data_IF_568164631368
#
_entry.id   IF_568164631368
#
_cell.length_a   1.000
_cell.length_b   1.000
_cell.length_c   1.000
_cell.angle_alpha   90.00
_cell.angle_beta   90.00
_cell.angle_gamma   90.00
#
_symmetry.space_group_name_H-M   'P 1'
#
loop_
_entity.id
_entity.type
_entity.pdbx_description
1 polymer ?
#
# COMPACT_ATOMS: atom_id res chain seq x y z
N UNK A 1 13.90 -0.26 15.62
CA UNK A 1 12.74 0.86 15.32
C UNK A 1 11.31 0.48 14.23
N UNK A 2 10.57 0.83 14.91
CA UNK A 2 9.03 0.65 14.39
C UNK A 2 9.02 1.70 12.90
N UNK A 3 9.82 1.07 12.19
CA UNK A 3 9.39 1.59 10.52
C UNK A 3 7.79 1.73 10.57
N UNK A 4 7.47 3.43 10.94
CA UNK A 4 6.30 4.13 10.77
C UNK A 4 5.63 4.29 9.67
N UNK A 5 5.25 3.67 8.49
CA UNK A 5 4.85 3.38 6.72
C UNK A 5 3.57 4.08 7.27
N UNK A 6 3.59 5.36 6.43
CA UNK A 6 2.40 5.81 6.13
C UNK A 6 0.91 4.84 4.77
N UNK A 7 -0.10 5.21 5.89
CA UNK A 7 -1.64 4.76 5.25
C UNK A 7 -1.34 5.57 3.77
N UNK A 8 -0.85 4.61 2.30
CA UNK A 8 -1.49 5.96 1.60
C UNK A 8 -2.88 6.21 0.78
N UNK A 9 -3.66 6.18 1.51
CA UNK A 9 -5.10 6.02 2.00
C UNK A 9 -5.30 7.25 2.03
N UNK A 10 -4.58 7.87 3.09
CA UNK A 10 -4.61 8.89 4.31
C UNK A 10 -3.47 10.14 3.68
N UNK A 11 -2.97 9.46 2.16
CA UNK A 11 -2.17 10.48 1.42
C UNK A 11 -2.76 11.75 0.82
N UNK A 12 -2.59 12.32 0.45
CA UNK A 12 -3.47 13.46 -0.56
C UNK A 12 -3.04 12.90 -1.73
N UNK A 13 -1.53 12.74 -2.19
CA UNK A 13 -1.12 12.62 -3.03
C UNK A 13 -2.02 11.47 -4.01
N UNK A 14 -2.04 9.89 -3.22
CA UNK A 14 -2.34 8.80 -3.64
C UNK A 14 -3.60 8.51 -3.39
N UNK A 15 -4.33 9.35 -2.02
CA UNK A 15 -5.89 9.47 -1.85
C UNK A 15 -6.90 9.87 -3.01
N UNK A 16 -6.65 10.26 -4.02
CA UNK A 16 -7.32 10.69 -4.95
C UNK A 16 -7.07 9.55 -6.32
N UNK A 17 -5.96 8.74 -5.84
CA UNK A 17 -5.76 8.04 -7.53
C UNK A 17 -6.05 6.54 -7.10
N UNK A 18 -5.78 6.18 -5.56
CA UNK A 18 -5.88 4.88 -5.55
C UNK A 18 -7.43 4.60 -5.02
N UNK A 19 -7.46 3.00 -6.03
CA UNK A 19 -8.54 2.77 -5.50
C UNK A 19 -8.76 1.51 -5.19
N UNK A 20 -9.48 1.09 -4.62
CA UNK A 20 -9.55 -0.73 -3.73
C UNK A 20 -9.83 -1.53 -4.43
N UNK A 21 -9.91 -2.33 -4.75
CA UNK A 21 -10.68 -3.44 -5.93
C UNK A 21 -10.84 -4.52 -5.68
N UNK A 22 -10.38 -5.03 -4.23
CA UNK A 22 -10.79 -6.13 -3.68
C UNK A 22 -11.79 -6.49 -2.77
N UNK A 23 -11.82 -7.46 -2.44
CA UNK A 23 -13.12 -7.79 -1.71
C UNK A 23 -12.34 -7.76 0.37
N UNK A 24 -13.59 -7.96 1.03
CA UNK A 24 -13.08 -7.79 2.39
C UNK A 24 -12.69 -9.18 3.06
N UNK A 25 -12.61 -10.45 2.03
CA UNK A 25 -12.57 -11.64 2.29
C UNK A 25 -11.41 -12.28 2.07
N UNK A 26 -10.57 -11.92 0.99
CA UNK A 26 -9.16 -12.39 0.40
C UNK A 26 -8.76 -11.50 -0.80
N UNK A 27 -9.27 -11.41 -1.44
CA UNK A 27 -8.68 -10.36 -2.80
C UNK A 27 -8.16 -8.93 -1.83
N UNK A 28 -6.92 -8.33 -2.17
CA UNK A 28 -6.81 -7.50 -1.41
C UNK A 28 -6.54 -5.76 -2.98
N UNK A 29 -6.87 -6.57 -3.99
CA UNK A 29 -6.05 -5.61 -4.67
C UNK A 29 -6.10 -4.00 -4.94
N UNK A 30 -5.43 -3.55 -5.62
CA UNK A 30 -5.03 -1.81 -5.08
C UNK A 30 -4.83 -1.34 -6.19
N UNK A 31 -5.31 -0.53 -7.32
CA UNK A 31 -5.00 -0.05 -8.55
C UNK A 31 -4.55 1.75 -8.14
N UNK A 32 -3.12 1.86 -8.20
CA UNK A 32 -3.04 3.14 -8.44
C UNK A 32 -3.32 3.93 -10.31
N UNK A 33 -4.01 5.27 -9.49
CA UNK A 33 -4.29 5.50 -11.50
C UNK A 33 -3.38 7.11 -11.68
N UNK A 34 -3.12 7.06 -12.79
CA UNK A 34 -1.93 8.27 -13.08
C UNK A 34 -0.76 8.30 -12.76
N UNK A 35 0.09 6.87 -13.18
CA UNK A 35 1.11 6.69 -12.17
C UNK A 35 2.49 7.91 -13.57
N UNK A 36 2.92 8.54 -12.73
CA UNK A 36 4.22 8.98 -12.77
C UNK A 36 5.78 8.96 -12.06
N UNK A 37 6.50 9.22 -12.76
CA UNK A 37 7.61 8.62 -12.52
C UNK A 37 8.39 9.13 -10.78
N UNK A 38 7.81 10.24 -10.14
CA UNK A 38 7.30 9.94 -8.47
C UNK A 38 7.10 8.96 -7.87
N UNK A 39 5.99 8.20 -8.96
CA UNK A 39 5.53 6.93 -7.61
C UNK A 39 6.67 5.42 -8.11
N UNK A 40 7.53 5.97 -8.48
CA UNK A 40 9.06 5.02 -8.44
C UNK A 40 9.46 4.62 -7.04
N UNK A 41 8.92 3.74 -6.45
CA UNK A 41 9.07 3.17 -4.97
C UNK A 41 9.04 1.96 -4.62
N UNK A 42 9.40 1.35 -3.70
CA UNK A 42 8.91 -0.17 -3.11
C UNK A 42 7.55 0.27 -2.49
N UNK A 43 6.56 -0.54 -2.64
CA UNK A 43 5.54 -0.78 -2.20
C UNK A 43 5.52 -2.33 -1.43
N UNK A 44 4.66 -1.88 0.11
CA UNK A 44 4.44 -3.07 1.00
C UNK A 44 3.07 -2.82 1.46
N UNK A 45 2.74 -4.59 1.36
CA UNK A 45 1.47 -4.86 1.69
C UNK A 45 1.26 -5.24 3.08
N UNK A 46 0.28 -4.04 3.79
CA UNK A 46 0.59 -4.74 5.62
C UNK A 46 -1.08 -5.04 5.62
N UNK A 47 -1.16 -5.83 6.75
CA UNK A 47 -2.38 -6.11 7.61
C UNK A 47 -2.26 -5.36 8.98
N UNK A 48 -3.11 -4.89 9.32
CA UNK A 48 -3.24 -4.62 10.92
C UNK A 48 -4.88 -4.63 11.19
N UNK A 49 -4.39 -5.97 12.27
CA UNK A 49 -5.89 -5.96 13.19
C UNK A 49 -5.52 -5.38 14.60
N UNK A 50 -6.88 -5.52 14.96
CA UNK A 50 -7.00 -5.61 16.64
C UNK A 50 -6.26 -5.93 17.36
N UNK A 51 -5.56 -6.84 17.48
CA UNK A 51 -4.74 -7.84 18.05
C UNK A 51 -3.20 -6.87 18.49
N UNK A 52 -2.53 -7.12 19.86
CA UNK A 52 -1.60 -6.49 19.96
C UNK A 52 -0.54 -6.84 19.05
N UNK A 53 0.22 -8.00 18.50
CA UNK A 53 0.81 -8.39 17.91
C UNK A 53 0.46 -9.10 16.37
N UNK A 54 -0.75 -8.64 15.67
CA UNK A 54 -1.64 -8.73 14.75
C UNK A 54 -1.12 -7.61 13.56
N UNK A 55 0.23 -6.87 13.25
CA UNK A 55 0.69 -6.36 12.74
C UNK A 55 1.58 -7.67 11.10
N UNK A 56 1.42 -7.75 10.35
CA UNK A 56 2.02 -7.80 9.10
C UNK A 56 2.70 -6.87 8.05
N UNK A 57 3.61 -7.41 7.39
CA UNK A 57 4.03 -6.99 6.21
C UNK A 57 4.98 -7.41 5.60
N UNK A 58 3.98 -7.88 4.56
CA UNK A 58 4.62 -8.45 3.10
C UNK A 58 5.86 -8.21 2.54
N UNK A 59 6.87 -8.89 2.62
CA UNK A 59 7.90 -8.83 2.52
C UNK A 59 8.44 -9.91 1.20
N UNK A 60 8.95 -9.59 -0.08
CA UNK A 60 10.15 -8.30 -0.04
C UNK A 60 9.18 -7.14 -0.58
N UNK A 61 7.86 -6.79 -0.37
CA UNK A 61 7.07 -5.91 -0.99
C UNK A 61 7.41 -6.06 -2.99
N UNK A 62 6.75 -4.44 -3.29
CA UNK A 62 6.85 -4.94 -5.23
C UNK A 62 7.27 -3.65 -5.41
N UNK A 63 8.39 -3.63 -5.58
CA UNK A 63 9.15 -2.65 -6.89
C UNK A 63 8.24 -1.86 -8.25
N UNK A 64 7.91 -0.44 -7.84
CA UNK A 64 7.14 -0.22 -9.42
C UNK A 64 8.53 0.62 -9.86
N UNK A 65 8.70 0.57 -11.10
CA UNK A 65 9.91 1.75 -11.85
C UNK A 65 8.88 2.30 -13.20
N UNK A 66 8.81 3.46 -13.59
CA UNK A 66 7.55 4.35 -14.37
C UNK A 66 9.01 4.98 -15.48
N UNK A 67 8.96 4.49 -16.44
CA UNK A 67 9.85 4.99 -17.50
C UNK A 67 9.38 6.11 -18.44
#
# INVERSE_FOLDING_TARGET
MKEEFPDLFEDPEYSQRLQYLGDKQQNCTIRLNHVTQKDSHMYYFRFTTDKPDGKWVGKPGVSLTVT
#
